data_IF_961602568015
#
_entry.id   IF_961602568015
#
_cell.length_a   1.000
_cell.length_b   1.000
_cell.length_c   1.000
_cell.angle_alpha   90.00
_cell.angle_beta   90.00
_cell.angle_gamma   90.00
#
_symmetry.space_group_name_H-M   'P 1'
#
loop_
_entity.id
_entity.type
_entity.pdbx_description
1 polymer ?
#
# COMPACT_ATOMS: atom_id res chain seq x y z
N UNK A 1 -30.44 -66.98 -8.57
CA UNK A 1 -30.10 -65.92 -8.48
C UNK A 1 -30.44 -64.49 -7.47
N UNK A 2 -30.29 -64.55 -6.51
CA UNK A 2 -30.58 -63.18 -5.67
C UNK A 2 -29.87 -61.89 -5.84
N UNK A 3 -30.88 -60.52 -6.48
CA UNK A 3 -30.05 -59.48 -7.32
C UNK A 3 -29.81 -58.76 -5.78
N UNK A 4 -29.08 -58.70 -5.56
CA UNK A 4 -28.30 -57.55 -4.28
C UNK A 4 -28.73 -56.02 -5.26
N UNK A 5 -29.59 -55.83 -4.16
CA UNK A 5 -30.12 -54.18 -4.24
C UNK A 5 -29.41 -53.43 -3.52
N UNK A 6 -28.63 -52.56 -4.34
CA UNK A 6 -27.85 -51.74 -3.68
C UNK A 6 -28.47 -50.41 -3.21
N UNK A 7 -29.09 -50.11 -2.00
CA UNK A 7 -30.05 -49.15 -1.54
C UNK A 7 -28.67 -47.82 -1.93
N UNK A 8 -29.27 -47.04 -2.67
CA UNK A 8 -29.26 -45.73 -3.13
C UNK A 8 -29.46 -45.20 -1.59
N UNK A 9 -28.34 -44.68 -1.18
CA UNK A 9 -28.64 -43.57 0.34
C UNK A 9 -29.06 -42.13 -0.79
N UNK A 10 -30.02 -41.93 -1.02
CA UNK A 10 -30.10 -40.44 -1.16
C UNK A 10 -30.11 -39.54 -0.12
N UNK A 11 -29.61 -38.06 -0.13
CA UNK A 11 -29.22 -37.08 0.56
C UNK A 11 -30.19 -36.64 1.28
N UNK A 12 -30.58 -36.36 2.36
CA UNK A 12 -32.27 -36.23 2.96
C UNK A 12 -32.30 -34.53 2.70
N UNK A 13 -32.75 -33.88 2.95
CA UNK A 13 -33.78 -32.49 2.97
C UNK A 13 -32.82 -31.90 4.42
N UNK A 14 -33.41 -32.27 5.15
CA UNK A 14 -32.41 -32.20 6.27
C UNK A 14 -30.72 -31.64 6.57
N UNK A 15 -30.31 -32.45 5.70
CA UNK A 15 -28.82 -32.63 5.72
C UNK A 15 -28.04 -31.85 4.93
N UNK A 16 -28.90 -31.25 3.56
CA UNK A 16 -28.77 -30.06 2.83
C UNK A 16 -28.95 -28.87 3.66
N UNK A 17 -30.19 -29.02 4.58
CA UNK A 17 -30.20 -27.13 5.20
C UNK A 17 -29.18 -27.40 6.49
N UNK A 18 -29.02 -28.48 7.06
CA UNK A 18 -27.73 -28.35 8.02
C UNK A 18 -26.41 -27.64 7.86
N UNK A 19 -26.16 -28.03 6.60
CA UNK A 19 -25.47 -28.07 5.92
C UNK A 19 -25.14 -26.04 5.29
N UNK A 20 -25.62 -25.58 4.72
CA UNK A 20 -26.52 -24.39 4.24
C UNK A 20 -26.02 -23.28 5.35
N UNK A 21 -26.99 -24.01 6.45
CA UNK A 21 -26.58 -22.95 8.03
C UNK A 21 -25.25 -23.45 8.33
N UNK A 22 -24.09 -24.21 8.49
CA UNK A 22 -23.39 -24.19 8.65
C UNK A 22 -21.66 -23.31 7.51
N UNK A 23 -22.28 -23.38 6.12
CA UNK A 23 -21.65 -22.36 5.71
C UNK A 23 -22.21 -21.05 5.63
N UNK A 24 -23.38 -20.72 6.16
CA UNK A 24 -24.02 -19.56 6.23
C UNK A 24 -22.95 -19.05 7.84
N UNK A 25 -22.81 -19.62 8.98
CA UNK A 25 -22.23 -19.34 9.65
C UNK A 25 -20.61 -18.87 9.65
N UNK A 26 -20.43 -19.61 8.50
CA UNK A 26 -18.64 -19.77 8.24
C UNK A 26 -18.12 -18.75 7.57
N UNK A 27 -19.42 -18.44 6.23
CA UNK A 27 -19.17 -17.32 5.50
C UNK A 27 -19.31 -16.08 6.66
N UNK A 28 -20.14 -15.76 6.94
CA UNK A 28 -20.52 -14.20 8.13
C UNK A 28 -18.91 -13.73 8.62
N UNK A 29 -18.18 -14.96 9.34
CA UNK A 29 -16.89 -14.80 9.80
C UNK A 29 -15.40 -15.13 8.59
N UNK A 30 -15.72 -15.45 7.74
CA UNK A 30 -14.38 -15.86 6.76
C UNK A 30 -14.19 -14.63 6.04
N UNK A 31 -15.44 -14.08 5.60
CA UNK A 31 -15.53 -12.66 4.56
C UNK A 31 -14.89 -11.77 5.00
N UNK A 32 -15.18 -11.18 5.52
CA UNK A 32 -14.60 -9.53 6.11
C UNK A 32 -13.50 -9.53 6.30
N UNK A 33 -12.74 -11.22 6.83
CA UNK A 33 -11.61 -11.27 7.18
C UNK A 33 -10.49 -10.92 5.69
N UNK A 34 -10.68 -12.03 4.73
CA UNK A 34 -10.80 -11.99 3.91
C UNK A 34 -10.19 -10.93 2.68
N UNK A 35 -11.17 -9.97 2.70
CA UNK A 35 -11.37 -8.71 2.34
C UNK A 35 -10.28 -7.72 2.58
N UNK A 36 -10.57 -7.90 4.24
CA UNK A 36 -9.10 -7.24 4.62
C UNK A 36 -7.87 -7.40 4.07
N UNK A 37 -7.52 -8.70 4.18
CA UNK A 37 -6.04 -9.21 3.54
C UNK A 37 -5.66 -8.83 2.39
N UNK A 38 -7.00 -8.93 1.87
CA UNK A 38 -6.72 -8.82 0.13
C UNK A 38 -5.97 -7.45 0.11
N UNK A 39 -6.57 -6.55 0.78
CA UNK A 39 -6.56 -4.81 0.50
C UNK A 39 -4.92 -4.40 1.40
N UNK A 40 -4.66 -5.46 2.25
CA UNK A 40 -3.39 -5.17 2.72
C UNK A 40 -2.39 -5.79 2.00
N UNK A 41 -2.52 -6.46 1.51
CA UNK A 41 -1.46 -7.40 0.20
C UNK A 41 -1.40 -6.38 -0.83
N UNK A 42 -2.56 -6.00 -1.73
CA UNK A 42 -2.57 -4.90 -2.25
C UNK A 42 -1.56 -3.46 -1.98
N UNK A 43 -2.16 -3.02 -1.33
CA UNK A 43 -1.25 -1.27 -0.71
C UNK A 43 0.10 -1.84 -0.77
N UNK A 44 0.82 -3.07 -0.01
CA UNK A 44 1.78 -3.28 -0.27
C UNK A 44 2.61 -3.26 -1.45
N UNK A 45 2.00 -3.97 -2.02
CA UNK A 45 2.42 -4.33 -3.61
C UNK A 45 2.66 -3.17 -4.59
N UNK A 46 1.61 -2.21 -4.38
CA UNK A 46 1.43 -1.65 -4.56
C UNK A 46 2.65 0.06 -4.52
N UNK A 47 2.74 -0.33 -2.96
CA UNK A 47 4.33 0.81 -2.25
C UNK A 47 5.24 0.41 -3.37
N UNK A 48 5.44 -0.83 -3.09
CA UNK A 48 6.78 -1.63 -3.47
C UNK A 48 7.41 -1.01 -5.26
N UNK A 49 6.06 -0.88 -6.16
CA UNK A 49 5.87 -0.73 -7.02
C UNK A 49 6.64 1.04 -7.11
N UNK A 50 5.99 1.48 -6.84
CA UNK A 50 5.83 3.23 -6.82
C UNK A 50 6.90 3.90 -6.05
N UNK A 51 7.75 3.31 -4.85
CA UNK A 51 8.87 3.21 -4.26
C UNK A 51 9.87 3.12 -5.21
N UNK A 52 9.89 1.96 -5.90
CA UNK A 52 11.32 1.38 -6.93
C UNK A 52 10.93 2.28 -8.51
N UNK A 53 9.66 2.75 -8.46
CA UNK A 53 9.98 3.83 -10.03
C UNK A 53 10.22 5.59 -9.27
N UNK A 54 9.74 5.63 -8.00
CA UNK A 54 9.95 7.14 -7.98
C UNK A 54 11.42 7.15 -7.55
N UNK A 55 12.24 6.35 -6.97
CA UNK A 55 13.55 6.37 -6.72
C UNK A 55 14.49 6.28 -7.98
N UNK A 56 13.51 5.29 -8.99
CA UNK A 56 14.49 5.48 -10.14
C UNK A 56 14.47 6.78 -10.73
N UNK A 57 13.33 7.34 -10.29
CA UNK A 57 13.08 8.86 -11.38
C UNK A 57 14.03 10.04 -10.38
N UNK A 58 14.18 9.55 -9.05
CA UNK A 58 15.11 10.61 -8.01
C UNK A 58 16.39 10.37 -8.83
N UNK A 59 17.36 9.37 -8.67
CA UNK A 59 18.16 9.30 -9.36
C UNK A 59 18.79 9.83 -10.59
N UNK A 60 17.88 9.63 -11.79
CA UNK A 60 17.54 10.39 -12.83
C UNK A 60 17.52 11.35 -12.75
N UNK A 61 16.91 11.85 -11.78
CA UNK A 61 16.57 13.69 -11.77
C UNK A 61 18.20 14.33 -11.17
N UNK A 62 19.04 13.62 -9.99
CA UNK A 62 20.34 13.99 -9.60
C UNK A 62 20.96 13.66 -10.97
N UNK A 63 21.06 13.28 -11.68
CA UNK A 63 22.04 13.52 -13.02
C UNK A 63 22.12 14.45 -13.83
N UNK A 64 20.85 15.34 -14.07
CA UNK A 64 20.70 16.28 -14.47
C UNK A 64 20.49 17.80 -14.28
N UNK A 65 20.30 17.17 -12.34
CA UNK A 65 20.41 18.29 -11.82
C UNK A 65 21.80 18.05 -10.41
N UNK A 66 22.06 19.15 -9.65
CA UNK A 66 22.97 18.99 -8.71
C UNK A 66 21.92 18.62 -7.45
N UNK A 67 20.60 17.86 -7.37
CA UNK A 67 20.00 17.30 -6.31
C UNK A 67 19.10 16.49 -6.30
N UNK A 68 17.96 16.29 -5.44
CA UNK A 68 17.16 15.38 -6.08
C UNK A 68 15.52 16.58 -5.35
N UNK A 69 14.58 16.24 -5.93
CA UNK A 69 13.28 16.86 -6.23
C UNK A 69 12.61 16.61 -5.01
N UNK A 70 11.85 17.59 -4.37
CA UNK A 70 10.67 17.66 -3.00
C UNK A 70 9.86 17.56 -4.18
N UNK A 71 8.21 17.08 -4.09
CA UNK A 71 7.52 17.09 -4.61
C UNK A 71 5.97 16.95 -3.69
N UNK A 72 5.22 17.41 -3.65
CA UNK A 72 3.55 17.49 -2.70
C UNK A 72 3.16 16.16 -3.13
N UNK A 73 2.62 15.72 -2.15
CA UNK A 73 1.62 14.69 -1.69
C UNK A 73 0.86 13.99 -2.71
N UNK A 74 1.08 13.09 -3.52
CA UNK A 74 -0.09 12.64 -4.65
C UNK A 74 -0.24 11.17 -4.51
N UNK A 75 -1.24 10.64 -5.08
CA UNK A 75 -2.60 11.28 -5.48
C UNK A 75 -2.87 11.99 -3.33
N UNK A 76 -3.61 12.93 -3.81
CA UNK A 76 -3.64 14.08 -2.81
C UNK A 76 -5.24 13.40 -1.77
N UNK A 77 -5.56 12.33 -1.46
CA UNK A 77 -5.76 11.21 -0.68
C UNK A 77 -5.89 10.09 -0.80
N UNK A 78 -5.98 8.95 0.24
CA UNK A 78 -5.63 8.00 0.34
C UNK A 78 -7.50 7.32 -0.50
N UNK A 79 -7.13 5.69 -0.78
CA UNK A 79 -8.14 5.04 -1.22
C UNK A 79 -8.63 3.45 -1.10
N UNK A 80 -9.37 2.96 -0.45
CA UNK A 80 -9.96 1.78 -0.66
C UNK A 80 -10.05 1.34 -1.52
N UNK A 81 -10.64 1.60 -2.51
CA UNK A 81 -11.01 1.29 -3.95
C UNK A 81 -10.14 1.62 -5.15
N UNK A 82 -9.01 2.24 -4.76
CA UNK A 82 -8.32 2.71 -5.70
C UNK A 82 -8.83 4.51 -6.38
N UNK A 83 -7.38 5.06 -6.53
CA UNK A 83 -8.10 6.43 -7.50
C UNK A 83 -7.27 6.67 -8.49
N UNK A 84 -7.54 7.08 -9.28
CA UNK A 84 -6.97 7.21 -10.91
C UNK A 84 -5.68 8.39 -10.73
N UNK A 85 -4.44 7.87 -11.00
CA UNK A 85 -3.10 8.91 -10.58
C UNK A 85 -3.07 9.56 -11.72
N UNK A 86 -3.37 10.92 -11.43
CA UNK A 86 -2.70 12.55 -12.29
C UNK A 86 -1.98 12.90 -11.48
N UNK A 87 -0.87 12.54 -11.73
CA UNK A 87 0.47 13.21 -10.46
C UNK A 87 1.24 13.67 -11.71
N UNK A 88 1.32 13.41 -12.97
CA UNK A 88 2.35 13.61 -14.17
C UNK A 88 1.93 14.57 -15.10
N UNK A 89 0.47 14.70 -14.85
CA UNK A 89 0.32 16.26 -15.78
C UNK A 89 0.39 17.68 -15.57
N UNK A 90 0.53 18.35 -16.68
CA UNK A 90 0.96 20.06 -16.55
C UNK A 90 0.92 20.38 -15.01
N UNK A 91 1.51 20.90 -13.91
CA UNK A 91 1.17 21.61 -12.87
C UNK A 91 0.77 20.36 -12.37
N UNK A 92 1.19 19.50 -11.79
CA UNK A 92 1.17 18.27 -11.04
C UNK A 92 2.30 17.95 -10.12
N UNK A 93 2.09 17.38 -9.32
CA UNK A 93 3.39 17.13 -8.04
C UNK A 93 4.71 16.79 -8.82
N UNK A 94 4.33 15.21 -9.60
CA UNK A 94 5.53 14.50 -10.25
C UNK A 94 6.17 14.73 -11.80
N UNK A 95 4.91 16.14 -12.00
CA UNK A 95 5.75 16.46 -13.66
C UNK A 95 7.07 16.64 -13.64
N UNK A 96 7.85 17.64 -12.95
CA UNK A 96 9.20 17.64 -12.66
C UNK A 96 10.08 16.43 -12.54
N UNK A 97 9.88 14.92 -12.20
CA UNK A 97 10.37 14.11 -12.16
C UNK A 97 9.86 13.01 -13.65
N UNK A 98 8.87 13.07 -13.99
CA UNK A 98 8.97 12.56 -15.22
C UNK A 98 8.52 11.14 -14.92
N UNK A 99 7.58 10.89 -13.41
CA UNK A 99 7.31 9.46 -13.12
C UNK A 99 6.28 8.62 -14.19
N UNK A 100 6.95 7.42 -14.04
CA UNK A 100 6.15 6.77 -14.53
C UNK A 100 4.92 5.77 -14.07
N UNK A 101 3.89 6.36 -14.30
CA UNK A 101 2.96 5.42 -12.81
C UNK A 101 2.39 4.12 -13.39
N UNK A 102 3.23 3.48 -12.27
CA UNK A 102 3.25 1.82 -12.43
C UNK A 102 1.78 0.97 -12.03
N UNK A 103 0.70 1.96 -12.22
CA UNK A 103 -0.67 1.41 -11.83
C UNK A 103 -1.38 2.51 -12.63
N UNK A 104 -2.61 2.53 -13.14
CA UNK A 104 -3.68 3.38 -13.41
C UNK A 104 -4.43 4.08 -12.42
N UNK A 105 -4.16 2.95 -11.00
CA UNK A 105 -4.94 3.66 -9.84
C UNK A 105 -3.91 3.49 -8.78
N UNK A 106 -4.10 4.23 -7.80
CA UNK A 106 -3.42 4.11 -6.38
C UNK A 106 -4.71 4.06 -5.13
N UNK A 107 -4.22 3.07 -4.02
CA UNK A 107 -4.72 3.34 -2.74
C UNK A 107 -4.07 4.46 -1.94
N UNK A 108 -2.90 4.39 -2.48
CA UNK A 108 -2.05 5.15 -1.15
C UNK A 108 -1.36 6.54 -1.38
N UNK A 109 -1.12 7.29 -0.97
CA UNK A 109 -0.54 8.47 -1.43
C UNK A 109 0.83 8.65 -0.64
N UNK A 110 1.84 9.06 -1.96
CA UNK A 110 2.99 9.24 -1.84
C UNK A 110 3.71 10.61 -1.92
N UNK A 111 4.41 11.22 -1.13
CA UNK A 111 5.57 12.43 -0.81
C UNK A 111 6.41 11.92 -0.74
N UNK A 112 7.51 12.84 -1.69
CA UNK A 112 9.09 12.75 -1.56
C UNK A 112 9.33 14.01 -1.00
N UNK A 113 10.48 14.09 -0.40
CA UNK A 113 11.31 15.00 0.68
C UNK A 113 12.61 14.72 0.15
N UNK A 114 13.20 16.09 -0.62
CA UNK A 114 14.82 16.11 -0.87
C UNK A 114 15.23 17.07 0.37
N UNK A 115 16.45 16.73 0.56
CA UNK A 115 17.45 17.69 1.76
C UNK A 115 18.73 17.76 1.21
N UNK A 116 19.66 18.33 1.96
CA UNK A 116 21.55 17.82 1.74
C UNK A 116 22.02 18.05 3.00
N UNK A 117 21.18 18.86 4.19
CA UNK A 117 22.03 18.64 5.13
C UNK A 117 22.42 17.25 5.93
N UNK A 118 22.97 17.08 6.40
CA UNK A 118 23.87 16.04 7.13
C UNK A 118 23.41 15.74 8.85
N UNK A 119 22.86 14.89 9.54
CA UNK A 119 22.20 14.61 10.99
C UNK A 119 21.31 13.61 11.13
N UNK A 120 20.77 13.86 12.31
CA UNK A 120 19.57 13.14 12.33
C UNK A 120 18.31 13.85 12.08
N UNK A 121 17.77 12.71 10.93
CA UNK A 121 16.05 13.58 10.79
C UNK A 121 15.21 12.53 11.14
N UNK A 122 14.53 13.38 11.35
CA UNK A 122 12.98 12.79 11.98
C UNK A 122 11.79 13.39 10.46
N UNK A 123 11.25 12.08 10.40
CA UNK A 123 9.86 11.81 9.30
C UNK A 123 8.93 11.31 10.17
N UNK A 124 7.99 12.23 10.12
CA UNK A 124 6.12 12.04 10.67
C UNK A 124 5.51 12.31 9.41
N UNK A 125 4.73 11.04 9.95
CA UNK A 125 3.44 10.91 8.98
C UNK A 125 2.90 9.78 9.28
N UNK A 126 1.36 9.86 8.59
CA UNK A 126 0.11 9.32 8.32
C UNK A 126 -0.78 10.08 10.13
N UNK A 127 -1.72 9.06 10.42
CA UNK A 127 -2.90 9.41 11.23
C UNK A 127 -3.05 8.12 12.19
N UNK A 128 -2.59 8.52 13.28
CA UNK A 128 -1.88 8.75 14.43
C UNK A 128 -0.21 8.68 13.65
N UNK A 129 0.30 9.93 14.00
CA UNK A 129 1.51 10.47 13.34
C UNK A 129 2.72 9.29 13.56
N UNK A 130 3.27 8.63 13.09
CA UNK A 130 4.66 7.59 12.80
C UNK A 130 5.60 8.64 12.93
N UNK A 131 6.62 8.51 13.71
CA UNK A 131 8.25 9.04 13.12
C UNK A 131 8.82 7.63 12.73
N UNK A 132 9.39 8.36 11.85
CA UNK A 132 10.99 7.51 11.16
C UNK A 132 11.74 8.68 11.65
N UNK A 133 12.91 7.64 11.95
CA UNK A 133 14.56 8.23 12.33
C UNK A 133 15.65 7.56 11.45
N UNK A 134 16.51 8.36 10.94
CA UNK A 134 17.54 8.07 10.25
C UNK A 134 18.57 9.14 10.18
N UNK A 135 19.80 9.00 10.19
CA UNK A 135 20.91 9.77 9.74
C UNK A 135 21.04 9.96 8.72
N UNK A 136 21.40 10.99 8.43
CA UNK A 136 21.65 11.98 6.45
C UNK A 136 23.10 12.11 6.23
N UNK A 137 23.46 11.73 5.54
CA UNK A 137 24.72 12.32 4.73
C UNK A 137 25.34 13.56 4.43
N UNK A 138 26.26 14.16 4.44
CA UNK A 138 26.77 15.18 3.82
C UNK A 138 26.98 15.43 2.43
N UNK A 139 25.46 15.96 1.80
CA UNK A 139 25.37 15.90 0.60
C UNK A 139 23.46 15.50 0.22
N UNK A 140 23.25 15.51 -0.86
CA UNK A 140 21.82 15.55 -0.86
C UNK A 140 21.03 14.02 -0.96
N UNK A 141 20.12 13.99 -0.46
CA UNK A 141 19.70 12.83 0.01
C UNK A 141 18.05 13.14 0.05
N UNK A 142 16.80 12.04 0.08
CA UNK A 142 15.76 12.04 -0.47
C UNK A 142 15.32 10.77 0.72
N UNK A 143 14.08 11.20 1.19
CA UNK A 143 13.05 9.60 1.45
C UNK A 143 11.81 10.18 0.46
N UNK A 144 11.24 8.73 1.11
CA UNK A 144 9.71 8.76 0.09
C UNK A 144 9.17 8.22 1.71
N UNK A 145 7.60 8.75 1.86
CA UNK A 145 6.79 8.49 2.59
C UNK A 145 5.02 7.84 1.36
N UNK A 146 4.65 6.92 1.84
CA UNK A 146 3.71 6.77 1.74
C UNK A 146 2.94 6.22 2.64
N UNK A 147 1.29 6.92 2.58
CA UNK A 147 0.38 6.89 3.96
C UNK A 147 -1.02 5.69 2.50
N UNK A 148 -1.65 4.82 2.87
CA UNK A 148 -2.45 4.47 2.90
C UNK A 148 -3.54 3.91 3.76
N UNK A 149 -5.17 3.91 3.64
CA UNK A 149 -6.12 3.92 4.04
C UNK A 149 -6.54 2.57 4.02
N UNK A 150 -6.34 1.80 4.33
CA UNK A 150 -6.75 -0.14 3.92
C UNK A 150 -8.13 0.14 4.26
N UNK A 151 -9.20 0.50 5.24
CA UNK A 151 -10.17 0.15 5.75
C UNK A 151 -11.40 1.56 5.28
N UNK A 152 -11.12 2.42 5.45
CA UNK A 152 -11.38 3.62 5.23
C UNK A 152 -11.82 4.45 6.65
N UNK A 153 -10.94 3.91 7.55
CA UNK A 153 -11.46 4.21 9.17
C UNK A 153 -10.76 5.81 9.15
N UNK A 154 -9.82 6.33 8.53
CA UNK A 154 -8.84 7.42 8.43
C UNK A 154 -7.46 7.17 8.88
N UNK A 155 -7.66 6.29 9.98
CA UNK A 155 -6.49 5.59 10.13
C UNK A 155 -5.48 5.23 9.11
N UNK A 156 -4.12 5.85 8.96
CA UNK A 156 -3.24 4.72 7.70
C UNK A 156 -1.72 4.74 8.64
N UNK A 157 -1.97 3.58 7.65
CA UNK A 157 -0.64 2.39 7.71
C UNK A 157 0.30 3.52 6.46
N UNK A 158 1.83 3.92 7.49
CA UNK A 158 2.57 4.06 6.83
C UNK A 158 3.97 3.49 6.38
N UNK A 159 4.54 3.79 5.52
CA UNK A 159 5.39 3.42 4.58
C UNK A 159 6.60 4.47 4.32
N UNK A 160 8.08 3.49 4.65
CA UNK A 160 8.92 4.62 4.52
C UNK A 160 9.83 4.18 3.83
N UNK A 161 10.92 5.13 2.52
CA UNK A 161 12.01 4.59 2.78
C UNK A 161 13.06 5.54 2.18
N UNK A 162 14.18 5.55 2.08
CA UNK A 162 14.96 6.83 1.98
C UNK A 162 16.41 6.61 0.85
N UNK A 163 17.14 7.26 0.50
CA UNK A 163 18.09 7.26 -0.20
C UNK A 163 19.45 6.99 0.32
N UNK A 164 19.32 6.99 1.76
CA UNK A 164 20.19 6.56 2.63
C UNK A 164 20.39 4.79 3.09
N UNK A 165 18.96 4.45 3.29
CA UNK A 165 18.39 2.90 3.76
C UNK A 165 17.52 2.76 2.58
N UNK A 166 17.23 1.64 1.60
CA UNK A 166 16.51 1.56 0.62
C UNK A 166 15.52 0.81 1.02
N UNK A 167 15.80 0.19 2.31
CA UNK A 167 14.46 -0.86 2.93
C UNK A 167 13.52 -0.66 3.76
N UNK A 168 12.84 -1.05 2.89
CA UNK A 168 10.97 -0.47 2.97
C UNK A 168 10.83 -0.63 4.31
N UNK A 169 10.55 0.51 5.78
CA UNK A 169 10.08 0.41 7.03
C UNK A 169 8.81 0.46 6.74
N UNK A 170 8.04 -0.33 7.30
CA UNK A 170 6.63 0.02 7.08
C UNK A 170 5.98 -0.49 9.01
N UNK A 171 5.03 0.88 9.29
CA UNK A 171 4.38 0.79 10.26
C UNK A 171 3.02 0.66 10.05
N UNK A 172 2.96 -0.58 10.21
CA UNK A 172 1.36 -1.10 9.92
C UNK A 172 0.69 -1.10 11.74
N UNK A 173 -0.38 -0.26 11.73
CA UNK A 173 -0.81 -1.05 12.88
C UNK A 173 -1.69 -2.58 12.98
N UNK A 174 -1.02 -3.22 13.67
CA UNK A 174 -1.81 -4.47 14.25
C UNK A 174 -3.17 -4.37 14.82
N UNK A 175 -4.40 -4.26 14.50
CA UNK A 175 -5.36 -3.86 14.90
C UNK A 175 -5.44 -5.36 15.71
N UNK A 176 -5.03 -4.60 17.04
CA UNK A 176 -5.54 -5.82 18.05
C UNK A 176 -7.37 -6.42 18.63
#
# INVERSE_FOLDING_TARGET
MARVRNRQAGFTLIEIMFVVVIIAVLAVIAIPQFMSDGRKTKSRSEVVAFFAELSTRQEQYRVDATGYLTTAKCPAATSTTGTTVDCTAAGKPWVGLNVKVPLATATCTYVMTASAGAGTVNVSAGTPATTYTFTSPTGPWYHIVAECDQDGDGTTSTFFTSSVDPTIKTSVREDE
#
